data_IF_028720690912
#
_entry.id   IF_028720690912
#
_cell.length_a   1.000
_cell.length_b   1.000
_cell.length_c   1.000
_cell.angle_alpha   90.00
_cell.angle_beta   90.00
_cell.angle_gamma   90.00
#
_symmetry.space_group_name_H-M   'P 1'
#
loop_
_entity.id
_entity.type
_entity.pdbx_description
1 polymer ?
#
# COMPACT_ATOMS: atom_id res chain seq x y z
N UNK A 1 -5.81 -3.07 2.34
CA UNK A 1 -4.49 -1.70 1.92
C UNK A 1 -5.00 -1.66 0.17
N UNK A 2 -4.71 -2.55 -0.23
CA UNK A 2 -4.64 -2.07 -1.94
C UNK A 2 -6.26 -1.80 -2.35
N UNK A 3 -6.97 -2.18 -1.91
CA UNK A 3 -8.51 -1.68 -2.07
C UNK A 3 -8.81 -0.07 -2.09
N UNK A 4 -7.82 0.57 -1.32
CA UNK A 4 -7.41 1.82 -1.45
C UNK A 4 -7.04 2.70 -2.15
N UNK A 5 -6.53 1.70 -2.79
CA UNK A 5 -5.44 2.41 -3.75
C UNK A 5 -6.67 2.43 -5.50
N UNK A 6 -7.57 1.40 -5.21
CA UNK A 6 -8.48 1.13 -6.49
C UNK A 6 -9.10 2.31 -6.47
N UNK A 7 -9.89 3.21 -5.88
CA UNK A 7 -10.26 4.14 -5.84
C UNK A 7 -10.10 5.32 -6.51
N UNK A 8 -10.91 6.26 -7.29
CA UNK A 8 -10.53 7.03 -8.34
C UNK A 8 -9.76 8.14 -7.66
N UNK A 9 -9.80 8.63 -5.85
CA UNK A 9 -9.07 9.59 -5.75
C UNK A 9 -9.02 9.00 -4.33
N UNK A 10 -7.55 9.11 -4.16
CA UNK A 10 -6.77 8.88 -2.73
C UNK A 10 -7.01 9.83 -1.58
N UNK A 11 -7.29 9.64 -0.30
CA UNK A 11 -7.51 10.21 0.66
C UNK A 11 -6.63 9.93 1.61
N UNK A 12 -6.35 11.67 1.20
CA UNK A 12 -5.01 11.89 2.19
C UNK A 12 -5.78 12.31 3.77
N UNK A 13 -5.27 12.42 4.60
CA UNK A 13 -5.13 12.98 6.46
C UNK A 13 -4.20 14.33 6.50
N UNK A 14 -4.66 14.97 6.51
CA UNK A 14 -3.80 16.66 6.69
C UNK A 14 -3.09 16.71 8.19
N UNK A 15 -1.44 16.41 7.88
CA UNK A 15 -0.56 16.60 8.71
C UNK A 15 -0.26 14.95 8.85
N UNK A 16 -1.06 13.95 8.19
CA UNK A 16 -0.48 12.51 8.10
C UNK A 16 0.99 12.41 7.54
N UNK A 17 1.98 12.42 7.53
CA UNK A 17 2.95 11.55 6.60
C UNK A 17 3.37 10.24 7.09
N UNK A 18 2.59 9.43 6.98
CA UNK A 18 2.49 7.99 7.63
C UNK A 18 2.80 7.14 6.16
N UNK A 19 4.44 7.27 5.79
CA UNK A 19 4.43 6.13 4.31
C UNK A 19 3.74 4.80 5.02
N UNK A 20 3.90 4.43 3.66
CA UNK A 20 3.60 3.02 3.01
C UNK A 20 4.82 1.94 3.16
N UNK A 21 5.23 0.71 3.41
CA UNK A 21 5.85 -0.13 3.21
C UNK A 21 5.37 -1.43 2.44
N UNK A 22 5.60 -1.38 1.47
CA UNK A 22 5.61 -2.57 0.69
C UNK A 22 6.54 -3.80 0.80
N UNK A 23 6.04 -5.15 0.60
CA UNK A 23 6.75 -6.08 0.36
C UNK A 23 6.28 -7.18 -1.17
N UNK A 24 7.22 -7.29 -1.29
CA UNK A 24 6.97 -8.31 -2.55
C UNK A 24 6.71 -9.52 -2.55
N UNK A 25 5.56 -10.53 -2.79
CA UNK A 25 4.85 -11.75 -2.76
C UNK A 25 6.28 -13.15 -2.91
N UNK A 26 7.23 -12.94 -3.34
CA UNK A 26 7.97 -13.91 -3.59
C UNK A 26 9.30 -13.29 -1.93
N UNK A 27 9.49 -12.31 -2.02
CA UNK A 27 10.49 -11.62 -0.55
C UNK A 27 9.44 -12.87 0.28
N UNK A 28 8.31 -12.72 0.55
CA UNK A 28 7.73 -13.52 1.40
C UNK A 28 7.79 -14.41 1.85
N UNK A 29 7.50 -15.60 0.56
CA UNK A 29 7.68 -17.15 0.10
C UNK A 29 9.61 -17.34 0.76
N UNK A 30 10.25 -16.38 0.29
CA UNK A 30 11.64 -16.57 0.55
C UNK A 30 12.18 -16.90 1.76
N UNK A 31 11.45 -15.65 2.54
CA UNK A 31 11.91 -15.53 4.03
C UNK A 31 11.20 -16.47 4.78
N UNK A 32 10.34 -17.22 4.77
CA UNK A 32 9.17 -18.57 4.79
C UNK A 32 10.11 -19.51 4.76
N UNK A 33 10.65 -19.90 3.11
CA UNK A 33 11.61 -21.02 2.87
C UNK A 33 12.93 -20.63 3.85
N UNK A 34 13.32 -19.30 4.14
CA UNK A 34 14.73 -19.53 4.81
C UNK A 34 14.67 -20.11 6.55
N UNK A 35 13.29 -19.58 6.86
CA UNK A 35 12.66 -19.84 8.16
C UNK A 35 12.88 -21.50 8.23
N UNK A 36 12.79 -21.76 7.55
CA UNK A 36 12.55 -23.77 7.39
C UNK A 36 13.86 -23.95 7.84
N UNK A 37 14.56 -23.02 7.28
CA UNK A 37 16.00 -23.91 7.05
C UNK A 37 17.26 -23.14 8.08
N UNK A 38 16.43 -22.46 8.68
CA UNK A 38 17.38 -21.26 9.69
C UNK A 38 17.14 -22.16 11.01
N UNK A 39 18.00 -22.32 12.14
CA UNK A 39 17.77 -22.11 13.48
C UNK A 39 17.40 -21.29 14.04
N UNK A 40 17.19 -20.02 13.48
CA UNK A 40 16.64 -18.79 14.09
C UNK A 40 15.50 -18.66 14.97
N UNK A 41 15.38 -18.61 15.69
CA UNK A 41 13.96 -17.57 16.48
C UNK A 41 13.87 -16.71 16.60
N UNK A 42 12.61 -16.16 16.44
CA UNK A 42 12.11 -14.49 17.12
C UNK A 42 10.59 -14.21 16.03
N UNK A 43 10.57 -13.03 16.11
CA UNK A 43 9.65 -11.68 15.40
C UNK A 43 10.19 -10.90 14.66
N UNK A 44 10.33 -11.00 13.14
CA UNK A 44 10.77 -10.59 12.32
C UNK A 44 10.02 -9.77 10.91
N UNK A 45 9.73 -8.53 11.09
CA UNK A 45 9.15 -7.71 10.01
C UNK A 45 9.48 -8.12 8.32
N UNK A 46 8.84 -8.53 7.68
CA UNK A 46 9.26 -8.84 6.81
C UNK A 46 8.81 -7.71 5.71
N UNK A 47 9.22 -6.80 5.31
CA UNK A 47 8.94 -5.43 4.67
C UNK A 47 10.15 -5.38 3.45
N UNK A 48 10.27 -4.68 2.29
CA UNK A 48 11.00 -4.34 1.30
C UNK A 48 11.71 -2.86 1.85
N UNK A 49 13.06 -2.64 1.66
CA UNK A 49 13.58 -1.57 2.10
C UNK A 49 12.57 -0.17 1.39
N UNK A 50 13.16 1.12 2.16
CA UNK A 50 11.73 1.90 2.22
C UNK A 50 10.35 2.22 2.23
N UNK A 51 10.30 3.24 2.12
CA UNK A 51 8.43 3.85 2.32
C UNK A 51 7.92 4.36 0.99
N UNK A 52 6.41 4.64 0.78
CA UNK A 52 6.09 5.16 -0.04
C UNK A 52 5.64 6.43 0.59
N UNK A 53 5.62 7.45 0.43
CA UNK A 53 4.68 8.55 1.27
C UNK A 53 2.92 8.42 -0.12
N UNK A 54 1.83 9.14 0.76
CA UNK A 54 0.51 8.82 -0.01
C UNK A 54 0.88 9.67 -1.17
N UNK A 55 1.59 10.74 -1.25
CA UNK A 55 1.84 11.47 -2.32
C UNK A 55 2.56 11.24 -3.41
N UNK A 56 3.47 10.25 -3.34
CA UNK A 56 4.54 9.57 -4.42
C UNK A 56 3.57 8.82 -4.92
N UNK A 57 2.56 7.85 -3.85
CA UNK A 57 2.19 6.96 -4.74
C UNK A 57 0.25 7.37 -5.84
N UNK A 58 -0.15 8.64 -5.07
CA UNK A 58 -1.28 9.30 -5.67
C UNK A 58 -0.31 9.78 -7.68
N UNK A 59 1.15 10.36 -7.51
CA UNK A 59 1.56 10.42 -8.49
C UNK A 59 1.98 9.16 -9.52
N UNK A 60 2.42 8.10 -8.47
CA UNK A 60 2.70 7.18 -9.81
C UNK A 60 1.27 6.23 -10.38
N UNK A 61 0.21 6.68 -9.55
CA UNK A 61 -1.04 6.11 -10.02
C UNK A 61 -1.61 6.85 -10.76
N UNK A 62 -1.25 8.41 -10.94
CA UNK A 62 -2.13 9.24 -11.50
C UNK A 62 -3.16 9.55 -10.96
N UNK A 63 -3.47 9.49 -9.96
CA UNK A 63 -4.70 9.99 -9.57
C UNK A 63 -4.83 11.22 -8.57
N UNK A 64 -5.70 12.20 -8.67
CA UNK A 64 -5.98 12.79 -7.71
C UNK A 64 -6.01 12.02 -6.15
N UNK A 65 -5.00 13.25 -5.38
CA UNK A 65 -5.10 12.84 -3.74
C UNK A 65 -6.40 14.33 -3.17
N UNK A 66 -7.08 13.79 -2.80
CA UNK A 66 -8.24 14.95 -1.68
C UNK A 66 -7.53 14.58 -0.02
N UNK A 67 -7.32 15.99 0.14
CA UNK A 67 -6.88 16.01 1.65
C UNK A 67 -7.59 16.81 2.26
N UNK A 68 -7.97 15.57 3.81
CA UNK A 68 -9.02 16.16 4.47
C UNK A 68 -8.72 16.39 5.88
N UNK A 69 -8.99 17.68 6.39
CA UNK A 69 -8.75 17.67 8.06
C UNK A 69 -8.87 16.60 8.70
N UNK A 70 -8.24 15.50 9.65
CA UNK A 70 -8.54 14.71 10.16
C UNK A 70 -9.69 15.51 11.23
N UNK A 71 -10.44 16.36 11.60
CA UNK A 71 -11.75 16.47 12.54
C UNK A 71 -12.58 16.19 11.70
N UNK A 72 -12.56 16.68 10.32
CA UNK A 72 -13.67 16.49 9.19
C UNK A 72 -13.72 15.10 9.26
N UNK A 73 -13.15 14.21 8.79
CA UNK A 73 -12.59 12.80 8.93
C UNK A 73 -13.98 11.97 10.23
N UNK A 74 -13.05 12.21 11.28
CA UNK A 74 -13.55 11.75 12.60
C UNK A 74 -15.26 12.36 12.64
N UNK A 75 -15.73 13.65 12.51
CA UNK A 75 -17.05 14.08 12.48
C UNK A 75 -17.69 13.13 12.11
N UNK A 76 -17.14 12.48 10.22
CA UNK A 76 -18.45 12.44 9.37
C UNK A 76 -18.49 10.64 10.24
N UNK A 77 -17.27 10.46 10.56
CA UNK A 77 -17.64 8.76 11.01
C UNK A 77 -18.91 8.35 12.27
N UNK A 78 -18.06 9.48 12.84
CA UNK A 78 -18.62 9.52 13.63
C UNK A 78 -20.38 9.79 13.77
N UNK A 79 -20.99 10.53 12.75
CA UNK A 79 -21.91 10.70 12.55
C UNK A 79 -22.50 9.48 11.11
N UNK A 80 -21.93 8.92 10.42
CA UNK A 80 -21.97 7.54 9.26
C UNK A 80 -22.07 6.42 10.17
N UNK A 81 -21.31 6.18 11.64
CA UNK A 81 -21.26 5.00 11.85
C UNK A 81 -22.62 4.52 12.72
N UNK A 82 -23.30 5.40 13.47
CA UNK A 82 -24.55 4.92 14.42
C UNK A 82 -25.73 4.80 13.70
N UNK A 83 -25.53 5.78 12.14
CA UNK A 83 -26.71 5.19 11.06
C UNK A 83 -26.41 3.97 10.24
N UNK A 84 -25.65 3.32 10.53
CA UNK A 84 -25.13 1.68 9.85
C UNK A 84 -24.44 1.98 8.35
N UNK A 85 -23.85 3.44 8.17
CA UNK A 85 -23.38 3.82 6.79
C UNK A 85 -21.98 3.30 6.86
N UNK A 86 -21.36 2.70 7.69
CA UNK A 86 -20.18 2.59 7.87
C UNK A 86 -19.71 1.61 8.65
N UNK A 87 -19.08 0.36 8.42
CA UNK A 87 -18.42 0.10 9.71
C UNK A 87 -17.26 0.47 10.23
N UNK A 88 -16.90 1.86 9.80
CA UNK A 88 -15.48 2.39 10.34
C UNK A 88 -16.06 3.39 10.90
N UNK A 89 -15.11 3.40 12.47
CA UNK A 89 -15.16 4.44 13.53
C UNK A 89 -14.16 5.41 13.70
N UNK A 90 -14.68 6.68 14.07
CA UNK A 90 -13.49 7.57 14.33
C UNK A 90 -12.08 7.04 14.81
N UNK A 91 -11.70 5.90 15.76
CA UNK A 91 -10.79 4.90 16.32
C UNK A 91 -9.95 4.91 14.96
N UNK A 92 -10.47 5.06 13.76
CA UNK A 92 -9.32 4.13 12.61
C UNK A 92 -9.11 5.76 12.18
N UNK A 93 -9.37 6.70 11.66
CA UNK A 93 -8.74 7.81 11.61
C UNK A 93 -7.27 7.83 12.46
N UNK A 94 -6.87 7.69 13.84
CA UNK A 94 -5.78 7.87 14.37
C UNK A 94 -4.54 6.53 13.81
N UNK A 95 -5.50 5.35 13.61
CA UNK A 95 -4.61 4.20 12.79
C UNK A 95 -3.73 4.70 11.61
N UNK A 96 -4.98 5.59 10.62
CA UNK A 96 -4.35 5.93 9.60
C UNK A 96 -3.46 7.14 9.67
N UNK A 97 -3.54 8.42 10.48
CA UNK A 97 -2.51 9.19 10.79
C UNK A 97 -1.28 8.87 11.28
N UNK A 98 -1.17 7.65 12.37
CA UNK A 98 -0.41 7.17 13.13
C UNK A 98 0.61 5.61 12.57
N UNK A 99 0.17 5.51 10.84
CA UNK A 99 0.64 4.33 10.82
C UNK A 99 2.10 3.84 11.09
N UNK A 100 2.45 2.94 11.62
CA UNK A 100 3.65 2.08 11.97
C UNK A 100 3.95 1.59 10.78
N UNK A 101 5.67 1.83 10.31
CA UNK A 101 6.17 2.26 9.80
C UNK A 101 7.19 0.75 10.21
N UNK A 102 7.19 -0.12 9.18
CA UNK A 102 7.79 -1.81 9.67
C UNK A 102 9.40 -1.35 9.29
N UNK A 103 10.44 -1.83 10.18
CA UNK A 103 11.79 -1.48 10.30
C UNK A 103 12.04 -2.78 10.10
N UNK A 104 12.78 -3.58 8.93
CA UNK A 104 12.85 -4.71 8.58
C UNK A 104 14.65 -5.35 8.72
N UNK A 105 15.35 -4.13 9.63
CA UNK A 105 16.65 -4.20 9.92
C UNK A 105 16.84 -5.82 10.33
N UNK A 106 15.93 -6.06 12.28
CA UNK A 106 16.30 -7.46 12.51
C UNK A 106 16.26 -8.41 11.37
N UNK A 107 15.09 -8.31 10.27
CA UNK A 107 15.62 -9.80 9.11
C UNK A 107 16.46 -10.01 8.82
N UNK A 108 17.14 -8.60 8.54
CA UNK A 108 18.25 -8.31 7.61
C UNK A 108 19.97 -9.20 8.65
N UNK A 109 19.87 -8.16 9.76
CA UNK A 109 21.06 -8.74 10.66
C UNK A 109 20.84 -9.39 11.66
N UNK A 110 19.91 -10.07 12.17
CA UNK A 110 19.75 -11.29 13.25
C UNK A 110 19.11 -12.20 11.84
N UNK A 111 17.98 -12.62 11.45
CA UNK A 111 17.54 -14.01 10.57
C UNK A 111 18.43 -13.95 9.53
N UNK A 112 19.23 -12.44 9.19
CA UNK A 112 19.93 -13.41 7.61
C UNK A 112 19.07 -13.22 6.50
N UNK A 113 17.48 -12.83 6.25
CA UNK A 113 16.79 -12.62 5.10
C UNK A 113 17.54 -11.32 4.24
N UNK A 114 17.55 -11.28 3.20
CA UNK A 114 17.71 -9.67 2.87
C UNK A 114 16.78 -9.84 1.47
N UNK A 115 15.29 -8.89 1.42
CA UNK A 115 14.37 -8.89 0.88
C UNK A 115 15.27 -8.43 -0.72
N UNK A 116 14.56 -9.34 -1.80
CA UNK A 116 15.33 -8.48 -3.29
C UNK A 116 14.94 -7.37 -3.94
N UNK A 117 14.00 -6.87 -3.22
CA UNK A 117 12.29 -5.47 -3.84
C UNK A 117 12.62 -4.79 -2.61
N UNK A 118 12.74 -3.49 -3.06
CA UNK A 118 12.59 -2.27 -2.09
C UNK A 118 10.78 -2.76 -2.23
N UNK A 119 10.64 -1.49 -1.04
CA UNK A 119 9.03 -0.89 -1.10
C UNK A 119 8.60 -0.07 -2.35
N UNK A 120 9.52 0.69 -3.24
CA UNK A 120 8.89 1.35 -4.56
C UNK A 120 9.29 0.00 -5.38
N UNK A 121 9.82 -0.78 -5.77
CA UNK A 121 9.87 -1.67 -6.89
C UNK A 121 8.81 -2.89 -6.54
N UNK A 122 8.12 -3.42 -5.14
CA UNK A 122 7.17 -4.08 -4.80
C UNK A 122 6.14 -3.64 -5.32
N UNK A 123 5.59 -2.21 -4.82
CA UNK A 123 4.44 -1.17 -5.23
C UNK A 123 4.46 -0.67 -6.72
N UNK A 124 5.62 -1.02 -7.86
CA UNK A 124 5.50 -1.00 -9.20
C UNK A 124 5.21 -2.50 -10.48
N UNK A 125 5.95 -3.58 -9.24
CA UNK A 125 5.28 -4.71 -9.57
C UNK A 125 3.53 -5.07 -9.06
N UNK A 126 3.16 -5.06 -8.19
CA UNK A 126 1.73 -4.56 -7.53
C UNK A 126 0.69 -3.51 -9.02
N UNK A 127 1.33 -1.94 -8.89
CA UNK A 127 1.07 -1.30 -9.76
C UNK A 127 0.72 -2.11 -11.32
N UNK A 128 1.61 -2.55 -12.34
CA UNK A 128 1.55 -3.12 -13.60
C UNK A 128 0.64 -4.32 -13.48
N UNK A 129 0.32 -5.12 -12.42
CA UNK A 129 -0.48 -6.13 -12.49
C UNK A 129 -2.06 -6.03 -12.52
N UNK A 130 -2.81 -4.75 -11.24
CA UNK A 130 -3.95 -3.97 -11.30
C UNK A 130 -4.42 -3.44 -12.50
N UNK A 131 -3.23 -2.54 -13.10
CA UNK A 131 -3.60 -1.56 -13.96
C UNK A 131 -3.19 -2.06 -15.59
N UNK A 132 -3.80 -3.17 -16.04
CA UNK A 132 -3.44 -3.76 -17.17
C UNK A 132 -3.20 -2.77 -17.85
N UNK A 133 -1.83 -2.30 -18.94
CA UNK A 133 -1.94 -1.31 -19.87
C UNK A 133 -3.21 -1.50 -21.26
N UNK A 134 -3.97 -0.40 -21.31
CA UNK A 134 -5.30 -0.32 -22.03
C UNK A 134 -3.90 -0.20 -22.98
N UNK A 135 -4.44 -1.59 -24.06
CA UNK A 135 -3.37 -1.76 -25.39
C UNK A 135 -4.95 -1.65 -26.12
N UNK A 136 -4.12 -0.61 -26.60
CA UNK A 136 -4.78 0.27 -27.63
C UNK A 136 -5.79 -1.11 -28.77
N UNK A 137 -7.02 -1.26 -28.60
CA UNK A 137 -8.03 -1.80 -29.98
C UNK A 137 -7.70 -0.54 -31.30
N UNK A 138 -6.48 -0.59 -31.71
CA UNK A 138 -6.70 -0.09 -32.98
C UNK A 138 -7.34 -0.69 -34.08
N UNK A 139 -9.05 -0.66 -34.38
CA UNK A 139 -10.03 -0.92 -35.07
C UNK A 139 -9.82 0.04 -36.28
N UNK A 140 -8.58 -0.96 -37.42
CA UNK A 140 -8.35 -1.18 -38.59
C UNK A 140 -9.93 -1.18 -39.02
N UNK A 141 -10.88 0.30 -39.93
CA UNK A 141 -11.41 -0.50 -40.37
C UNK A 141 -11.16 -0.69 -41.68
N UNK A 142 -11.35 -2.00 -42.20
CA UNK A 142 -11.41 -2.06 -43.88
C UNK A 142 -12.30 -1.22 -44.81
N UNK A 143 -12.29 -1.12 -44.94
CA UNK A 143 -13.21 0.18 -46.09
C UNK A 143 -13.23 -1.46 -46.78
N UNK A 144 -14.25 -2.11 -47.54
CA UNK A 144 -14.50 -2.39 -48.83
C UNK A 144 -15.15 -1.68 -50.00
N UNK A 145 -14.99 -1.63 -50.74
CA UNK A 145 -15.33 -1.15 -52.14
C UNK A 145 -16.70 -2.09 -52.76
#
# INVERSE_FOLDING_TARGET
ITALFEKPRLLAIRGSDSPFVFVWDRDVAGAIAHAVTSDKTGVFNVAGDGALTVEEIARRLGKRRTVLPAWLLQGALAVLKPLGMTRYGPEQVDFLRYRPVLNNRRLKEEFGYIPRKTSSEAFEIWRTRVTPAETGSSSTGLASS
#
